data_IF_002430325120
#
_entry.id   IF_002430325120
#
_cell.length_a   1.000
_cell.length_b   1.000
_cell.length_c   1.000
_cell.angle_alpha   90.00
_cell.angle_beta   90.00
_cell.angle_gamma   90.00
#
_symmetry.space_group_name_H-M   'P 1'
#
loop_
_entity.id
_entity.type
_entity.pdbx_description
1 polymer ?
#
# COMPACT_ATOMS: atom_id res chain seq x y z
N UNK A 1 -34.76 -17.36 -18.74
CA UNK A 1 -34.26 -16.29 -17.88
C UNK A 1 -34.22 -17.14 -16.44
N UNK A 2 -34.32 -18.51 -16.46
CA UNK A 2 -33.98 -19.19 -15.53
C UNK A 2 -32.11 -20.07 -15.03
N UNK A 3 -31.02 -19.40 -15.71
CA UNK A 3 -30.00 -20.07 -15.46
C UNK A 3 -28.87 -18.84 -14.75
N UNK A 4 -29.27 -17.90 -15.47
CA UNK A 4 -28.07 -16.92 -15.52
C UNK A 4 -28.16 -16.44 -13.24
N UNK A 5 -29.19 -16.42 -12.50
CA UNK A 5 -29.42 -16.89 -11.63
C UNK A 5 -28.82 -17.62 -10.80
N UNK A 6 -28.67 -19.20 -11.10
CA UNK A 6 -28.03 -20.28 -10.74
C UNK A 6 -26.65 -20.10 -10.74
N UNK A 7 -25.55 -19.72 -12.14
CA UNK A 7 -24.41 -19.17 -11.76
C UNK A 7 -23.78 -18.48 -11.33
N UNK A 8 -24.39 -17.23 -11.30
CA UNK A 8 -24.35 -15.65 -10.61
C UNK A 8 -24.05 -15.95 -9.23
N UNK A 9 -24.87 -16.77 -8.28
CA UNK A 9 -25.44 -17.14 -7.27
C UNK A 9 -24.11 -18.01 -6.20
N UNK A 10 -23.57 -18.91 -7.35
CA UNK A 10 -22.16 -19.30 -6.59
C UNK A 10 -20.94 -19.00 -7.06
N UNK A 11 -21.03 -17.75 -7.65
CA UNK A 11 -19.97 -17.29 -8.10
C UNK A 11 -20.05 -15.98 -7.32
N UNK A 12 -20.86 -15.58 -6.83
CA UNK A 12 -20.92 -14.23 -5.81
C UNK A 12 -20.59 -14.46 -4.41
N UNK A 13 -21.20 -16.29 -4.34
CA UNK A 13 -20.58 -16.88 -3.07
C UNK A 13 -18.92 -17.19 -2.99
N UNK A 14 -18.68 -17.48 -4.11
CA UNK A 14 -17.23 -17.82 -4.05
C UNK A 14 -16.33 -16.57 -3.75
N UNK A 15 -16.56 -15.77 -4.79
CA UNK A 15 -16.12 -13.74 -4.50
C UNK A 15 -16.73 -14.19 -2.86
N UNK A 16 -17.78 -13.78 -2.15
CA UNK A 16 -17.96 -13.78 -1.12
C UNK A 16 -16.82 -14.26 -0.23
N UNK A 17 -16.54 -15.64 -0.03
CA UNK A 17 -16.00 -16.65 0.65
C UNK A 17 -14.63 -16.45 0.04
N UNK A 18 -14.09 -16.00 -0.97
CA UNK A 18 -12.47 -15.24 -1.18
C UNK A 18 -11.99 -14.29 -0.15
N UNK A 19 -13.38 -12.81 -0.72
CA UNK A 19 -13.34 -12.00 0.25
C UNK A 19 -13.10 -11.87 1.59
N UNK A 20 -14.34 -12.69 2.38
CA UNK A 20 -13.78 -12.91 3.85
C UNK A 20 -12.58 -13.58 4.13
N UNK A 21 -12.07 -14.36 3.33
CA UNK A 21 -11.08 -14.95 3.58
C UNK A 21 -10.01 -13.83 3.41
N UNK A 22 -9.90 -12.96 2.52
CA UNK A 22 -9.08 -12.17 2.17
C UNK A 22 -9.03 -10.78 3.23
N UNK A 23 -10.47 -10.68 4.07
CA UNK A 23 -10.37 -10.02 5.40
C UNK A 23 -9.67 -11.08 6.10
N UNK A 24 -10.30 -11.86 6.39
CA UNK A 24 -9.61 -13.12 7.48
C UNK A 24 -7.97 -12.94 7.54
N UNK A 25 -7.31 -13.11 6.09
CA UNK A 25 -6.24 -13.08 6.11
C UNK A 25 -5.65 -11.33 5.95
N UNK A 26 -5.75 -11.18 5.93
CA UNK A 26 -5.60 -9.13 5.85
C UNK A 26 -5.67 -9.14 7.62
N UNK A 27 -6.21 -9.30 8.54
CA UNK A 27 -6.58 -8.83 10.00
C UNK A 27 -5.87 -10.17 10.85
N UNK A 28 -5.62 -11.08 10.48
CA UNK A 28 -5.14 -12.32 11.17
C UNK A 28 -3.41 -12.22 11.80
N UNK A 29 -2.95 -12.57 12.65
CA UNK A 29 -1.67 -13.20 13.23
C UNK A 29 -1.06 -13.74 12.07
N UNK A 30 -1.38 -14.37 11.04
CA UNK A 30 -0.66 -15.37 9.98
C UNK A 30 -0.10 -14.45 8.94
N UNK A 31 -0.11 -13.04 9.17
CA UNK A 31 0.55 -12.25 8.21
C UNK A 31 2.03 -12.59 8.08
N UNK A 32 2.80 -13.28 8.87
CA UNK A 32 3.92 -13.93 9.36
C UNK A 32 4.12 -15.19 7.62
N UNK A 33 2.67 -16.08 8.06
CA UNK A 33 2.88 -17.23 6.59
C UNK A 33 2.87 -16.37 5.41
N UNK A 34 1.97 -15.03 5.11
CA UNK A 34 1.63 -14.77 3.95
C UNK A 34 2.89 -14.15 3.43
N UNK A 35 3.88 -13.63 4.19
CA UNK A 35 5.43 -13.11 3.50
C UNK A 35 5.83 -13.71 2.94
N UNK A 36 5.80 -14.96 3.07
CA UNK A 36 6.41 -16.19 1.98
C UNK A 36 5.58 -16.41 1.20
N UNK A 37 4.51 -17.28 1.03
CA UNK A 37 3.21 -16.44 -0.32
C UNK A 37 3.36 -15.65 -0.97
N UNK A 38 3.46 -14.58 -0.46
CA UNK A 38 3.25 -13.01 -1.00
C UNK A 38 4.30 -12.38 -1.66
N UNK A 39 5.26 -13.07 -0.90
CA UNK A 39 6.75 -13.02 -1.40
C UNK A 39 6.71 -13.69 -2.99
N UNK A 40 6.41 -14.75 -3.55
CA UNK A 40 6.28 -15.66 -5.00
C UNK A 40 5.27 -14.54 -6.26
N UNK A 41 4.20 -14.48 -4.95
CA UNK A 41 3.11 -13.64 -5.83
C UNK A 41 3.66 -12.31 -6.51
N UNK A 42 4.13 -11.50 -5.76
CA UNK A 42 4.87 -10.27 -5.70
C UNK A 42 6.10 -10.10 -6.65
N UNK A 43 6.82 -11.64 -6.56
CA UNK A 43 7.59 -11.81 -7.73
C UNK A 43 7.50 -12.09 -9.00
N UNK A 44 6.19 -12.72 -9.15
CA UNK A 44 5.49 -13.57 -10.10
C UNK A 44 5.64 -11.97 -10.93
N UNK A 45 4.92 -11.08 -10.41
CA UNK A 45 4.43 -9.93 -10.71
C UNK A 45 5.42 -9.10 -11.19
N UNK A 46 6.78 -9.29 -10.57
CA UNK A 46 7.97 -8.65 -10.97
C UNK A 46 8.34 -9.02 -12.59
N UNK A 47 8.38 -10.41 -12.86
CA UNK A 47 8.96 -11.23 -13.95
C UNK A 47 8.57 -10.54 -15.03
N UNK A 48 7.20 -9.74 -14.98
CA UNK A 48 7.06 -8.99 -16.86
C UNK A 48 7.34 -7.52 -16.53
N UNK A 49 7.55 -7.08 -17.46
CA UNK A 49 7.45 -5.53 -17.61
C UNK A 49 6.30 -4.80 -17.47
N UNK A 50 5.08 -5.45 -18.01
CA UNK A 50 3.72 -5.01 -17.96
C UNK A 50 3.00 -4.98 -16.66
N UNK A 51 3.67 -5.84 -15.52
CA UNK A 51 2.95 -6.23 -13.98
C UNK A 51 4.29 -5.48 -13.14
N UNK A 52 5.21 -5.43 -13.56
CA UNK A 52 6.23 -4.84 -12.42
C UNK A 52 6.05 -3.80 -11.63
N UNK A 53 5.24 -3.08 -12.53
CA UNK A 53 4.21 -1.62 -11.68
C UNK A 53 3.43 -2.05 -10.80
N UNK A 54 2.46 -2.80 -10.35
CA UNK A 54 1.82 -3.36 -9.48
C UNK A 54 2.29 -3.26 -8.43
N UNK A 55 3.48 -3.17 -8.27
CA UNK A 55 4.35 -3.93 -6.93
C UNK A 55 4.75 -2.37 -6.10
N UNK A 56 5.13 -1.59 -7.22
CA UNK A 56 5.32 -0.44 -6.88
C UNK A 56 4.57 0.13 -5.71
N UNK A 57 5.22 1.36 -5.04
CA UNK A 57 4.68 2.12 -3.95
C UNK A 57 4.19 3.68 -5.11
N UNK A 58 2.88 4.16 -3.84
CA UNK A 58 2.48 5.29 -4.45
C UNK A 58 2.34 6.23 -3.63
N UNK A 59 3.01 5.94 -2.04
CA UNK A 59 3.13 6.41 -0.86
C UNK A 59 4.20 6.37 -0.31
N UNK A 60 4.88 7.55 0.15
CA UNK A 60 6.11 6.95 0.98
C UNK A 60 5.44 6.42 2.64
N UNK A 61 6.62 5.12 3.01
CA UNK A 61 5.99 4.49 3.92
C UNK A 61 7.46 4.49 5.09
N UNK A 62 8.33 4.45 5.11
CA UNK A 62 9.59 4.74 5.88
C UNK A 62 10.46 5.82 5.57
N UNK A 63 9.72 7.01 4.81
CA UNK A 63 10.12 8.27 4.43
C UNK A 63 9.92 9.47 4.89
N UNK A 64 10.19 10.26 5.34
CA UNK A 64 10.23 12.06 5.83
C UNK A 64 10.36 12.72 4.28
N UNK A 65 9.16 13.80 4.57
CA UNK A 65 8.77 14.62 3.24
C UNK A 65 8.87 15.81 3.77
N UNK A 66 8.80 16.80 2.70
CA UNK A 66 8.87 18.19 2.98
C UNK A 66 7.09 18.66 3.30
N UNK A 67 6.22 17.60 2.73
CA UNK A 67 4.84 17.30 2.62
C UNK A 67 4.33 17.58 3.93
N UNK A 68 3.53 18.04 4.86
CA UNK A 68 2.94 17.68 5.92
C UNK A 68 1.87 16.81 5.92
N UNK A 69 1.08 16.70 4.93
CA UNK A 69 0.02 16.21 4.38
C UNK A 69 0.27 14.31 4.24
N UNK A 70 1.50 14.22 3.61
CA UNK A 70 2.38 13.21 3.22
C UNK A 70 2.69 12.27 4.79
N UNK A 71 3.14 13.07 5.19
CA UNK A 71 3.78 12.88 6.56
C UNK A 71 2.68 12.32 8.07
N UNK A 72 1.32 12.68 7.69
CA UNK A 72 0.06 12.39 8.36
C UNK A 72 -0.56 11.26 7.57
N UNK A 73 -0.19 10.80 6.23
CA UNK A 73 -1.17 9.49 5.78
C UNK A 73 -1.06 8.58 6.42
N UNK A 74 0.43 7.72 6.33
CA UNK A 74 0.50 7.11 7.03
C UNK A 74 0.24 6.77 8.94
N UNK A 75 0.40 7.87 9.24
CA UNK A 75 0.16 7.77 10.84
C UNK A 75 -1.63 7.15 10.79
N UNK A 76 -2.73 7.58 9.56
CA UNK A 76 -4.12 7.70 10.05
C UNK A 76 -4.31 5.66 10.03
N UNK A 77 -3.34 5.34 9.19
CA UNK A 77 -3.73 3.64 9.31
C UNK A 77 -3.93 3.51 10.45
N UNK A 78 -3.36 3.22 11.24
CA UNK A 78 -3.27 2.56 13.03
C UNK A 78 -4.54 2.89 13.22
N UNK A 79 -5.34 4.08 13.63
CA UNK A 79 -6.45 4.29 14.03
C UNK A 79 -7.79 3.68 12.96
N UNK A 80 -7.25 4.20 11.47
CA UNK A 80 -8.60 3.53 11.08
C UNK A 80 -8.64 2.19 10.79
N UNK A 81 -7.81 1.24 11.17
CA UNK A 81 -7.80 -0.20 11.32
C UNK A 81 -8.52 -0.33 12.41
N UNK A 82 -8.00 0.22 13.46
CA UNK A 82 -8.70 0.25 15.12
C UNK A 82 -10.02 0.16 14.77
N UNK A 83 -10.39 1.46 14.47
CA UNK A 83 -11.73 1.98 14.77
C UNK A 83 -12.89 1.20 13.39
N UNK A 84 -12.53 0.97 12.38
CA UNK A 84 -13.22 0.10 11.73
C UNK A 84 -13.18 -1.47 12.06
N UNK A 85 -12.23 -2.06 12.53
CA UNK A 85 -12.32 -3.39 13.32
C UNK A 85 -13.06 -3.51 14.52
N UNK A 86 -13.16 -1.79 15.41
CA UNK A 86 -14.59 -1.72 16.72
C UNK A 86 -15.57 -2.30 16.03
N UNK A 87 -16.06 -0.80 14.76
CA UNK A 87 -17.19 -0.74 13.92
C UNK A 87 -17.76 -2.36 13.44
N UNK A 88 -16.60 -3.11 13.09
CA UNK A 88 -17.04 -4.61 12.21
C UNK A 88 -17.43 -5.36 13.51
N UNK A 89 -16.46 -5.39 14.56
CA UNK A 89 -16.77 -6.04 15.83
C UNK A 89 -18.47 -5.48 16.75
N UNK A 90 -18.76 -4.50 16.55
CA UNK A 90 -20.23 -3.97 17.40
C UNK A 90 -21.08 -4.47 16.45
N UNK A 91 -21.28 -4.49 14.86
CA UNK A 91 -21.87 -4.91 13.86
C UNK A 91 -22.46 -6.19 13.74
N UNK A 92 -21.57 -6.72 14.06
CA UNK A 92 -21.15 -8.35 14.18
C UNK A 92 -21.97 -8.71 15.79
N UNK A 93 -21.59 -8.62 16.55
CA UNK A 93 -22.62 -8.71 18.31
C UNK A 93 -24.12 -8.16 17.91
N UNK A 94 -24.23 -6.66 17.30
CA UNK A 94 -25.63 -6.86 16.93
C UNK A 94 -26.44 -7.81 15.88
N UNK A 95 -25.72 -8.77 14.99
CA UNK A 95 -26.16 -9.81 14.47
C UNK A 95 -26.60 -10.94 14.95
N UNK A 96 -25.40 -11.60 15.75
CA UNK A 96 -25.66 -12.81 16.46
C UNK A 96 -26.01 -12.73 17.60
N UNK A 97 -25.83 -11.42 18.32
CA UNK A 97 -26.88 -11.37 19.57
C UNK A 97 -28.98 -11.86 19.31
N UNK A 98 -29.25 -10.85 18.01
CA UNK A 98 -30.58 -11.03 17.87
C UNK A 98 -31.02 -12.73 17.06
N UNK A 99 -29.84 -13.65 16.79
CA UNK A 99 -29.85 -14.51 16.01
C UNK A 99 -30.16 -15.59 17.32
N UNK A 100 -29.68 -15.18 18.02
CA UNK A 100 -29.53 -15.79 19.44
C UNK A 100 -30.42 -16.35 20.49
N UNK A 101 -30.90 -14.40 20.17
CA UNK A 101 -32.47 -14.49 21.31
C UNK A 101 -33.50 -14.53 20.28
N UNK A 102 -33.06 -14.71 19.15
CA UNK A 102 -34.32 -14.88 17.46
C UNK A 102 -35.27 -13.75 17.72
N UNK A 103 -34.79 -12.59 18.49
CA UNK A 103 -35.52 -11.56 18.01
C UNK A 103 -35.90 -10.76 16.69
N UNK A 104 -36.05 -11.56 15.93
CA UNK A 104 -36.38 -11.32 14.13
C UNK A 104 -34.96 -10.41 13.54
N UNK A 105 -35.42 -9.54 12.71
CA UNK A 105 -34.94 -8.54 12.50
C UNK A 105 -33.74 -7.22 12.82
N UNK A 106 -32.11 -7.05 12.43
CA UNK A 106 -31.96 -5.73 13.38
C UNK A 106 -32.33 -4.77 12.48
N UNK A 107 -32.58 -4.05 13.28
CA UNK A 107 -32.91 -2.53 12.48
C UNK A 107 -32.49 -1.13 13.65
N UNK A 108 -32.15 -1.69 14.96
CA UNK A 108 -31.62 -0.93 15.87
C UNK A 108 -29.85 -0.23 15.52
N UNK A 109 -29.61 0.72 16.57
CA UNK A 109 -28.12 0.60 16.90
C UNK A 109 -27.65 1.42 15.60
N UNK A 110 -26.10 0.78 15.12
CA UNK A 110 -25.68 1.44 13.63
C UNK A 110 -26.54 0.52 12.43
N UNK A 111 -27.30 -0.27 12.88
CA UNK A 111 -28.79 -0.40 11.54
C UNK A 111 -29.70 0.69 11.42
N UNK A 112 -29.87 1.31 12.40
CA UNK A 112 -30.62 2.89 12.09
C UNK A 112 -29.93 3.57 11.46
N UNK A 113 -29.02 3.67 11.31
CA UNK A 113 -28.51 5.02 10.64
C UNK A 113 -28.00 4.53 9.28
N UNK A 114 -27.69 3.30 9.10
CA UNK A 114 -27.09 2.31 7.47
C UNK A 114 -27.16 0.94 7.63
N UNK A 115 -27.49 0.99 6.48
CA UNK A 115 -27.87 -0.71 6.47
C UNK A 115 -26.77 -1.94 6.41
N UNK A 116 -25.90 -1.34 5.66
CA UNK A 116 -24.74 -2.03 5.91
C UNK A 116 -23.14 -1.90 6.71
N UNK A 117 -23.39 -1.63 8.11
CA UNK A 117 -22.35 -0.66 8.21
C UNK A 117 -21.24 -1.86 8.51
N UNK A 118 -21.43 -3.29 8.51
CA UNK A 118 -19.93 -4.13 8.41
C UNK A 118 -19.39 -3.74 7.59
N UNK A 119 -20.23 -3.82 6.08
CA UNK A 119 -18.88 -3.38 4.75
C UNK A 119 -18.12 -2.08 4.85
N UNK A 120 -19.13 -1.28 5.29
CA UNK A 120 -18.32 0.02 5.84
C UNK A 120 -17.40 0.16 6.76
N UNK A 121 -17.24 -0.93 7.31
CA UNK A 121 -16.22 -1.01 8.84
C UNK A 121 -14.97 -1.69 7.89
N UNK A 122 -15.25 -3.04 7.24
CA UNK A 122 -14.37 -3.32 5.92
C UNK A 122 -13.42 -2.35 5.29
N UNK A 123 -14.47 -1.92 4.42
CA UNK A 123 -14.07 -0.48 3.85
C UNK A 123 -13.08 0.26 4.49
N UNK A 124 -13.18 1.04 5.78
CA UNK A 124 -12.18 1.58 6.41
C UNK A 124 -11.23 0.52 6.96
N UNK A 125 -11.29 -0.72 7.29
CA UNK A 125 -9.78 -1.09 8.00
C UNK A 125 -9.27 -1.38 6.27
N UNK A 126 -9.92 -2.29 5.25
CA UNK A 126 -9.08 -2.19 3.74
C UNK A 126 -8.67 -0.64 3.74
N UNK A 127 -8.88 0.61 3.68
CA UNK A 127 -8.59 2.19 3.44
C UNK A 127 -7.27 1.92 4.37
N UNK A 128 -7.16 1.69 5.70
CA UNK A 128 -6.47 1.65 6.69
C UNK A 128 -5.48 0.72 6.62
N UNK A 129 -5.41 -0.55 5.81
CA UNK A 129 -4.23 -0.92 5.03
C UNK A 129 -3.54 -0.93 3.95
N UNK A 130 -4.10 0.05 3.13
CA UNK A 130 -3.89 0.67 2.15
C UNK A 130 -2.79 1.54 2.42
N UNK A 131 -3.31 2.35 3.04
CA UNK A 131 -2.29 3.27 3.80
C UNK A 131 -1.10 2.89 4.48
N UNK A 132 -1.09 1.75 5.24
CA UNK A 132 0.12 1.12 5.64
C UNK A 132 1.02 0.68 4.42
N UNK A 133 0.20 -0.20 3.42
CA UNK A 133 1.37 -0.89 2.21
C UNK A 133 0.63 -0.23 1.01
N UNK A 134 1.10 1.10 1.17
CA UNK A 134 0.52 2.11 -0.34
C UNK A 134 0.77 1.61 -1.54
N UNK A 135 0.80 0.48 -2.50
CA UNK A 135 1.19 -0.07 -3.37
C UNK A 135 0.26 -0.50 -4.64
N UNK A 136 0.29 0.15 -5.41
CA UNK A 136 -0.84 -0.37 -6.74
C UNK A 136 -1.72 -1.53 -6.81
N UNK A 137 -1.03 -2.54 -6.49
CA UNK A 137 -1.51 -4.15 -5.91
C UNK A 137 -3.07 -4.14 -5.38
N UNK A 138 -2.17 -3.19 -3.95
CA UNK A 138 -3.51 -3.27 -3.20
C UNK A 138 -4.35 -2.34 -3.45
N UNK A 139 -4.20 -0.88 -3.75
CA UNK A 139 -4.76 -0.05 -4.27
C UNK A 139 -6.36 -0.72 -5.67
N UNK A 140 -5.63 -1.21 -6.46
CA UNK A 140 -6.61 -2.08 -7.08
C UNK A 140 -7.40 -2.90 -6.20
N UNK A 141 -6.89 -4.03 -5.47
CA UNK A 141 -7.66 -5.12 -4.78
C UNK A 141 -8.98 -4.26 -4.12
N UNK A 142 -8.20 -3.34 -3.15
CA UNK A 142 -9.26 -2.38 -2.72
C UNK A 142 -10.56 -1.76 -3.64
N UNK A 143 -10.09 -1.08 -4.56
CA UNK A 143 -11.10 -0.91 -5.67
C UNK A 143 -12.05 -1.83 -6.07
N UNK A 144 -11.58 -3.05 -5.90
CA UNK A 144 -12.45 -4.11 -6.48
C UNK A 144 -13.03 -4.63 -5.74
N UNK A 145 -12.64 -4.33 -4.15
CA UNK A 145 -13.64 -5.03 -2.86
C UNK A 145 -14.47 -4.15 -2.91
N UNK A 146 -14.37 -2.85 -2.85
CA UNK A 146 -15.51 -1.73 -2.57
C UNK A 146 -16.46 -2.08 -3.73
N UNK A 147 -16.33 -1.90 -4.85
CA UNK A 147 -16.69 -2.53 -6.42
C UNK A 147 -17.71 -3.65 -6.15
N UNK A 148 -17.46 -4.98 -5.34
CA UNK A 148 -17.73 -5.93 -5.33
C UNK A 148 -19.21 -5.99 -4.02
N UNK A 149 -18.64 -5.51 -3.48
CA UNK A 149 -19.22 -4.67 -1.85
C UNK A 149 -20.75 -4.14 -2.29
N UNK A 150 -20.56 -3.44 -3.18
CA UNK A 150 -22.15 -2.48 -3.51
C UNK A 150 -23.14 -3.39 -4.19
N UNK A 151 -22.24 -4.21 -4.99
CA UNK A 151 -23.65 -5.56 -6.11
C UNK A 151 -23.90 -6.56 -5.17
N UNK A 152 -22.99 -7.13 -3.91
CA UNK A 152 -23.50 -8.05 -3.27
C UNK A 152 -24.48 -7.29 -2.09
N UNK A 153 -24.15 -6.07 -1.38
CA UNK A 153 -25.23 -5.48 -0.49
C UNK A 153 -26.55 -5.43 -1.14
N UNK A 154 -26.59 -4.68 -2.57
CA UNK A 154 -27.97 -5.17 -3.89
C UNK A 154 -28.32 -6.00 -3.89
N UNK A 155 -27.79 -7.13 -3.81
CA UNK A 155 -28.43 -8.35 -3.63
C UNK A 155 -28.70 -8.86 -2.59
N UNK A 156 -28.04 -8.54 -1.32
CA UNK A 156 -28.44 -8.96 -0.54
C UNK A 156 -29.84 -7.72 0.14
N UNK A 157 -29.84 -6.47 -0.28
CA UNK A 157 -31.40 -6.19 -0.17
C UNK A 157 -32.41 -6.61 -1.17
N UNK A 158 -31.95 -6.77 -2.17
CA UNK A 158 -33.52 -7.90 -3.35
C UNK A 158 -33.99 -8.57 -2.23
N UNK A 159 -33.13 -9.85 -1.44
CA UNK A 159 -33.31 -11.15 -1.05
C UNK A 159 -34.41 -10.33 0.12
N UNK A 160 -33.27 -9.65 1.16
CA UNK A 160 -34.59 -8.70 2.26
C UNK A 160 -36.02 -7.85 1.83
N UNK A 161 -36.19 -7.84 0.61
CA UNK A 161 -37.57 -7.00 0.09
C UNK A 161 -38.11 -8.52 -0.45
N UNK A 162 -37.61 -9.61 -1.34
CA UNK A 162 -38.47 -11.17 -1.07
C UNK A 162 -38.55 -10.97 0.09
N UNK A 163 -37.93 -11.46 1.19
CA UNK A 163 -38.08 -11.73 2.38
C UNK A 163 -39.12 -11.42 3.16
N UNK A 164 -39.03 -10.02 4.11
CA UNK A 164 -39.79 -9.18 4.76
C UNK A 164 -40.69 -8.02 3.83
N UNK A 165 -40.75 -7.56 2.71
CA UNK A 165 -41.92 -6.75 1.74
C UNK A 165 -41.81 -5.76 2.58
N UNK A 166 -43.28 -5.02 2.97
CA UNK A 166 -43.34 -3.33 3.24
C UNK A 166 -42.48 -3.13 4.50
N UNK A 167 -41.87 -3.92 5.57
CA UNK A 167 -41.61 -3.66 6.54
C UNK A 167 -40.17 -3.19 6.39
N UNK A 168 -39.10 -4.15 4.90
CA UNK A 168 -38.11 -3.39 4.70
C UNK A 168 -38.05 -2.67 3.68
N UNK A 169 -38.94 -1.85 2.82
CA UNK A 169 -38.85 -0.96 1.99
C UNK A 169 -39.47 -0.03 3.05
N UNK A 170 -40.04 0.38 4.21
CA UNK A 170 -40.26 0.98 5.05
C UNK A 170 -38.59 1.98 6.26
N UNK A 171 -38.13 0.46 6.24
CA UNK A 171 -36.86 0.71 6.57
C UNK A 171 -35.92 1.47 5.79
N UNK A 172 -35.73 0.92 4.24
CA UNK A 172 -34.78 1.24 3.59
C UNK A 172 -35.44 2.77 3.05
N UNK A 173 -36.75 3.31 3.31
CA UNK A 173 -36.63 4.82 3.27
C UNK A 173 -36.26 5.22 4.89
N UNK A 174 -35.68 4.64 5.40
CA UNK A 174 -35.80 5.60 6.53
C UNK A 174 -34.33 5.85 6.56
N UNK A 175 -33.17 4.69 6.27
CA UNK A 175 -31.90 4.68 5.96
C UNK A 175 -30.70 4.83 5.18
N UNK A 176 -29.34 4.96 4.87
CA UNK A 176 -28.96 4.83 3.60
C UNK A 176 -28.27 3.15 3.39
N UNK A 177 -27.36 2.89 2.33
CA UNK A 177 -26.54 2.34 2.13
C UNK A 177 -25.75 2.03 3.05
N UNK A 178 -24.50 2.50 2.40
CA UNK A 178 -23.66 3.21 3.33
C UNK A 178 -23.23 4.22 3.99
N UNK A 179 -23.83 5.10 3.62
CA UNK A 179 -23.80 6.30 4.26
C UNK A 179 -24.98 6.74 4.46
N UNK A 180 -25.25 7.55 6.28
CA UNK A 180 -26.33 8.48 6.54
C UNK A 180 -27.26 8.88 5.58
N UNK A 181 -28.59 8.81 5.24
CA UNK A 181 -29.72 8.95 4.36
C UNK A 181 -29.34 10.36 3.96
N UNK A 182 -29.09 11.37 4.44
CA UNK A 182 -29.01 12.86 3.97
C UNK A 182 -27.45 13.02 3.33
N UNK A 183 -26.61 11.79 3.42
CA UNK A 183 -25.27 12.37 2.76
C UNK A 183 -25.69 11.16 1.66
N UNK A 184 -26.15 10.03 1.41
CA UNK A 184 -26.40 8.84 0.59
C UNK A 184 -27.51 9.94 -0.95
N UNK A 185 -28.22 10.92 -0.84
CA UNK A 185 -29.29 11.81 -1.75
C UNK A 185 -28.21 12.20 -2.73
N UNK A 186 -26.70 12.71 -1.90
CA UNK A 186 -25.67 12.92 -2.80
C UNK A 186 -25.29 12.15 -4.34
N UNK A 187 -25.53 11.07 -3.92
CA UNK A 187 -25.03 9.93 -4.69
C UNK A 187 -26.56 9.22 -5.58
N UNK A 188 -26.97 9.80 -5.37
CA UNK A 188 -28.29 9.32 -6.26
C UNK A 188 -28.58 9.13 -7.68
N UNK A 189 -27.72 10.03 -8.74
CA UNK A 189 -27.33 9.82 -9.46
C UNK A 189 -26.89 8.74 -10.21
N UNK A 190 -26.66 7.87 -10.02
CA UNK A 190 -25.72 6.60 -10.61
C UNK A 190 -27.22 5.70 -11.75
N UNK A 191 -26.97 5.49 -12.99
CA UNK A 191 -27.57 5.10 -13.45
C UNK A 191 -27.95 3.91 -13.02
N UNK A 192 -29.65 3.56 -12.98
CA UNK A 192 -29.78 1.78 -13.11
C UNK A 192 -29.93 1.33 -14.65
N UNK A 193 -28.94 0.43 -15.10
CA UNK A 193 -28.78 -0.31 -16.46
C UNK A 193 -29.85 -1.25 -16.02
N UNK A 194 -30.55 -1.28 -17.29
CA UNK A 194 -32.08 -2.84 -17.52
C UNK A 194 -31.28 -3.55 -18.54
N UNK A 195 -31.74 -5.07 -18.59
CA UNK A 195 -30.92 -6.21 -19.45
C UNK A 195 -29.57 -6.66 -19.71
N UNK A 196 -28.97 -6.98 -20.85
CA UNK A 196 -27.81 -7.87 -21.27
C UNK A 196 -26.42 -6.08 -21.21
N UNK A 197 -27.14 -5.19 -21.38
CA UNK A 197 -26.18 -3.70 -21.54
C UNK A 197 -25.62 -3.17 -20.10
N UNK A 198 -26.55 -3.74 -18.95
CA UNK A 198 -26.23 -3.84 -17.64
C UNK A 198 -24.57 -4.08 -16.93
N UNK A 199 -24.48 -5.64 -17.81
CA UNK A 199 -23.06 -6.35 -17.44
C UNK A 199 -21.62 -5.05 -18.06
N UNK A 200 -22.03 -5.41 -19.79
CA UNK A 200 -21.44 -4.47 -20.07
C UNK A 200 -20.95 -3.03 -19.43
N UNK A 201 -22.03 -2.24 -18.81
CA UNK A 201 -21.82 -1.23 -18.80
C UNK A 201 -20.89 -1.12 -17.13
N UNK A 202 -21.22 -2.02 -16.55
CA UNK A 202 -20.82 -2.62 -15.44
C UNK A 202 -19.49 -2.52 -15.39
N UNK A 203 -19.14 -3.66 -16.00
CA UNK A 203 -17.64 -3.88 -16.09
C UNK A 203 -16.98 -2.96 -16.88
N UNK A 204 -17.49 -1.75 -17.59
CA UNK A 204 -16.66 -0.49 -18.76
C UNK A 204 -16.48 0.66 -16.74
N UNK A 205 -18.05 0.66 -16.02
CA UNK A 205 -17.52 1.34 -14.60
C UNK A 205 -16.59 0.96 -13.92
N UNK A 206 -15.90 -0.42 -13.64
CA UNK A 206 -15.38 -1.22 -12.97
C UNK A 206 -13.81 -0.47 -13.30
N UNK A 207 -13.64 -0.71 -15.31
CA UNK A 207 -12.38 -0.17 -15.60
C UNK A 207 -12.13 1.20 -15.41
N UNK A 208 -13.41 1.91 -15.95
CA UNK A 208 -12.95 2.96 -15.51
C UNK A 208 -12.54 3.76 -14.12
N UNK A 209 -13.47 3.28 -13.25
CA UNK A 209 -12.91 3.44 -11.43
C UNK A 209 -11.38 2.86 -11.28
N UNK A 210 -10.82 1.09 -11.63
CA UNK A 210 -9.32 1.04 -11.21
C UNK A 210 -9.03 2.30 -12.28
N UNK A 211 -8.53 2.51 -13.17
CA UNK A 211 -7.88 3.54 -14.33
C UNK A 211 -8.00 4.88 -13.56
N UNK A 212 -9.13 5.51 -13.09
CA UNK A 212 -9.25 6.71 -12.16
C UNK A 212 -8.73 6.49 -10.93
N UNK A 213 -8.69 5.60 -10.23
CA UNK A 213 -7.55 5.25 -8.98
C UNK A 213 -6.32 4.86 -9.15
N UNK A 214 -5.82 4.05 -10.45
CA UNK A 214 -4.46 3.92 -11.11
C UNK A 214 -3.65 5.76 -11.47
N UNK A 215 -4.71 5.84 -12.22
CA UNK A 215 -4.15 7.62 -12.51
C UNK A 215 -3.84 8.33 -11.22
N UNK A 216 -4.99 8.49 -10.15
CA UNK A 216 -4.79 9.37 -8.78
C UNK A 216 -3.64 8.45 -8.18
N UNK A 217 -3.22 7.12 -8.38
CA UNK A 217 -2.26 7.09 -7.10
C UNK A 217 -0.36 7.20 -8.29
N UNK A 218 -0.58 7.22 -9.49
CA UNK A 218 0.25 7.94 -10.35
C UNK A 218 0.26 9.46 -9.79
N UNK A 219 0.02 10.14 -10.12
CA UNK A 219 -0.32 11.91 -9.80
C UNK A 219 0.54 11.40 -8.20
N UNK A 220 -0.22 10.73 -7.16
CA UNK A 220 0.41 10.98 -5.71
C UNK A 220 1.78 10.52 -5.42
N UNK A 221 2.12 9.55 -6.78
CA UNK A 221 3.74 9.06 -6.51
C UNK A 221 4.69 10.21 -6.82
N UNK A 222 4.36 10.73 -8.10
CA UNK A 222 4.87 11.96 -8.86
C UNK A 222 4.93 12.88 -7.72
N UNK A 223 4.09 12.99 -6.98
CA UNK A 223 3.80 14.19 -5.55
C UNK A 223 4.50 13.83 -4.84
N UNK A 224 4.74 12.79 -4.52
CA UNK A 224 5.37 11.86 -3.12
C UNK A 224 6.82 11.84 -3.54
N UNK A 225 7.20 11.89 -4.49
CA UNK A 225 8.45 11.85 -5.24
C UNK A 225 8.98 13.72 -5.42
N UNK A 226 8.53 14.48 -5.61
CA UNK A 226 8.74 15.83 -5.47
C UNK A 226 9.23 16.30 -4.13
N UNK A 227 8.15 15.99 -2.99
CA UNK A 227 8.71 16.03 -1.74
C UNK A 227 9.44 15.30 -0.93
N UNK A 228 10.58 14.46 -1.71
CA UNK A 228 11.36 13.54 -0.86
C UNK A 228 12.78 14.37 -1.30
N UNK A 229 13.71 14.71 -0.47
CA UNK A 229 15.13 15.25 -0.37
C UNK A 229 15.64 13.75 -1.44
N UNK A 230 16.05 14.49 -2.60
CA UNK A 230 16.30 13.61 -3.69
C UNK A 230 17.39 14.64 -4.65
N UNK A 231 18.24 13.61 -5.51
CA UNK A 231 19.42 14.09 -6.65
C UNK A 231 19.29 12.99 -7.34
N UNK A 232 18.51 13.78 -8.86
CA UNK A 232 18.56 12.89 -9.70
C UNK A 232 19.50 13.69 -10.91
N UNK A 233 20.17 12.31 -11.70
CA UNK A 233 21.11 12.55 -12.60
C UNK A 233 21.17 11.59 -13.43
N UNK A 234 21.74 11.35 -14.77
CA UNK A 234 21.63 10.44 -15.52
C UNK A 234 21.75 8.77 -15.37
N UNK A 235 22.56 8.55 -14.84
CA UNK A 235 22.44 7.14 -14.55
C UNK A 235 22.38 6.32 -13.27
N UNK A 236 22.17 7.86 -12.42
CA UNK A 236 22.34 7.89 -10.76
C UNK A 236 20.91 8.60 -10.16
N UNK A 237 20.48 7.91 -9.44
CA UNK A 237 18.75 8.35 -8.64
C UNK A 237 19.24 8.59 -7.33
N UNK A 238 19.78 9.37 -6.46
CA UNK A 238 19.86 9.79 -5.02
C UNK A 238 18.94 9.81 -4.26
N UNK A 239 18.51 9.31 -3.51
CA UNK A 239 17.22 9.43 -2.23
C UNK A 239 17.99 9.18 -0.81
N UNK A 240 16.98 10.51 -0.23
CA UNK A 240 16.89 10.20 1.46
C UNK A 240 16.08 9.95 1.88
N UNK A 241 15.58 8.84 2.95
CA UNK A 241 13.92 9.01 3.61
C UNK A 241 13.92 9.89 4.72
N UNK A 242 15.39 10.63 5.10
CA UNK A 242 15.54 12.11 5.95
C UNK A 242 14.96 12.64 4.50
N UNK A 243 14.15 13.86 5.90
CA UNK A 243 14.55 15.36 5.44
C UNK A 243 15.89 15.72 5.66
N UNK A 244 16.44 16.00 4.56
CA UNK A 244 17.95 16.10 4.14
C UNK A 244 17.80 17.80 3.46
N UNK A 245 18.64 18.59 3.54
CA UNK A 245 18.78 19.97 2.54
C UNK A 245 19.70 19.20 1.46
N UNK A 246 19.63 20.03 0.42
CA UNK A 246 20.14 19.44 -0.84
C UNK A 246 21.90 19.75 -0.72
N UNK A 247 22.35 20.54 0.15
CA UNK A 247 23.89 20.44 0.68
C UNK A 247 24.14 19.12 1.73
N UNK A 248 23.40 18.77 2.24
CA UNK A 248 23.89 17.58 2.82
C UNK A 248 23.50 16.52 2.06
N UNK A 249 22.80 16.51 1.87
CA UNK A 249 22.78 15.22 0.36
C UNK A 249 23.82 15.06 -0.30
N UNK A 250 23.87 16.04 -1.54
CA UNK A 250 24.99 15.96 -2.17
C UNK A 250 26.51 16.27 -1.43
N UNK A 251 26.72 16.70 -0.25
CA UNK A 251 28.08 16.46 0.93
C UNK A 251 27.69 15.07 0.82
N UNK A 252 26.94 14.56 1.35
CA UNK A 252 27.15 13.17 1.86
C UNK A 252 27.35 12.56 0.77
N UNK A 253 26.71 12.34 -0.67
CA UNK A 253 27.06 11.54 -2.16
C UNK A 253 28.30 11.82 -2.48
N UNK A 254 28.47 13.20 -2.84
CA UNK A 254 30.09 12.88 -3.04
C UNK A 254 31.16 12.67 -2.24
N UNK A 255 31.05 12.56 -0.91
CA UNK A 255 32.21 12.65 0.11
C UNK A 255 32.55 10.91 -0.51
N UNK A 256 31.11 10.48 -0.09
CA UNK A 256 31.01 8.75 -0.44
C UNK A 256 31.93 8.60 -1.39
N UNK A 257 31.21 8.54 -3.00
CA UNK A 257 31.69 8.89 -4.44
C UNK A 257 33.58 9.11 -4.58
N UNK A 258 33.88 9.56 -3.48
CA UNK A 258 35.60 10.26 -3.21
C UNK A 258 36.64 8.70 -3.00
N UNK A 259 35.49 7.47 -1.88
CA UNK A 259 36.16 6.93 -2.26
C UNK A 259 37.05 5.86 -3.23
N UNK A 260 38.13 5.78 -3.19
CA UNK A 260 38.47 4.21 -3.94
C UNK A 260 37.97 3.56 -4.55
N UNK A 261 37.76 2.76 -3.13
CA UNK A 261 36.73 1.34 -3.44
C UNK A 261 35.48 1.75 -3.64
N UNK A 262 34.48 2.33 -3.06
CA UNK A 262 33.48 2.71 -3.79
C UNK A 262 33.23 2.70 -5.30
N UNK A 263 34.30 3.65 -5.85
CA UNK A 263 34.82 3.78 -7.30
C UNK A 263 34.76 2.23 -8.36
N UNK A 264 35.87 1.76 -7.49
CA UNK A 264 36.25 0.65 -8.06
C UNK A 264 35.32 -0.39 -8.18
N UNK A 265 34.50 -0.26 -7.08
CA UNK A 265 33.10 -1.59 -7.16
C UNK A 265 32.31 -0.92 -7.78
N UNK A 266 31.66 0.49 -8.45
CA UNK A 266 31.03 0.95 -8.99
C UNK A 266 31.33 0.76 -10.69
N UNK A 267 32.52 1.04 -10.98
CA UNK A 267 33.76 1.07 -12.11
C UNK A 267 33.27 -0.76 -12.59
N UNK A 268 32.76 -1.26 -11.74
CA UNK A 268 32.79 -2.82 -12.13
C UNK A 268 31.59 -3.61 -11.98
N UNK A 269 30.34 -2.66 -12.15
CA UNK A 269 28.95 -2.75 -12.54
C UNK A 269 29.09 -2.44 -13.66
N UNK A 270 28.08 -3.31 -14.62
CA UNK A 270 27.84 -3.13 -15.88
C UNK A 270 27.77 -1.70 -16.13
N UNK A 271 28.52 -1.08 -17.66
CA UNK A 271 28.54 0.03 -18.24
C UNK A 271 27.07 0.61 -18.34
N UNK A 272 25.65 -0.17 -18.57
CA UNK A 272 24.58 -0.04 -18.31
C UNK A 272 23.82 0.21 -17.49
N UNK A 273 24.45 0.06 -16.27
CA UNK A 273 23.40 -0.11 -15.17
C UNK A 273 23.13 1.11 -14.38
N UNK A 274 21.96 1.74 -13.76
CA UNK A 274 21.57 2.59 -13.07
C UNK A 274 21.68 1.84 -11.76
N UNK A 275 22.00 3.54 -11.20
CA UNK A 275 22.27 3.24 -9.61
C UNK A 275 21.10 4.08 -8.94
N UNK A 276 20.60 3.20 -7.76
CA UNK A 276 20.13 3.64 -6.59
C UNK A 276 20.56 3.91 -5.41
N UNK A 277 20.57 5.13 -5.41
CA UNK A 277 21.67 5.37 -3.83
C UNK A 277 20.94 5.75 -2.59
N UNK A 278 20.98 5.39 -1.59
CA UNK A 278 20.37 6.18 -0.44
C UNK A 278 21.37 6.37 0.66
N UNK A 279 21.09 7.75 1.18
CA UNK A 279 21.36 8.67 2.20
C UNK A 279 20.61 8.67 3.51
N UNK A 280 21.10 7.98 4.51
CA UNK A 280 20.65 7.78 5.96
C UNK A 280 21.39 8.38 6.79
N UNK A 281 20.93 9.11 7.66
CA UNK A 281 21.28 9.14 9.09
C UNK A 281 22.06 7.98 9.44
N UNK A 282 22.87 7.91 10.17
CA UNK A 282 23.92 6.60 10.85
C UNK A 282 23.00 6.77 11.82
N UNK A 283 22.35 6.60 12.64
CA UNK A 283 21.45 6.85 13.43
C UNK A 283 20.27 5.86 13.41
N UNK A 284 20.18 5.89 11.83
CA UNK A 284 18.76 5.65 11.49
C UNK A 284 18.42 4.33 11.25
N UNK A 285 17.75 3.04 11.42
CA UNK A 285 17.52 2.07 11.72
C UNK A 285 16.86 1.15 10.30
N UNK A 286 16.46 1.46 9.10
CA UNK A 286 15.72 1.07 8.54
C UNK A 286 15.49 -0.66 8.04
N UNK A 287 14.84 -1.26 8.55
CA UNK A 287 15.10 -2.82 8.27
C UNK A 287 14.86 -3.48 6.32
N UNK A 288 13.99 -2.44 5.92
CA UNK A 288 13.77 -2.20 4.23
C UNK A 288 15.09 -2.27 3.27
N UNK A 289 16.66 -1.46 3.88
CA UNK A 289 17.10 -1.23 3.36
C UNK A 289 18.48 -2.20 3.99
N UNK A 290 18.94 -2.59 2.78
CA UNK A 290 20.69 -4.22 3.39
C UNK A 290 21.39 -3.01 3.38
N UNK A 291 20.94 -2.49 4.71
CA UNK A 291 22.35 -1.89 5.65
C UNK A 291 22.74 -2.34 6.62
N UNK A 292 21.85 -2.77 7.45
CA UNK A 292 22.06 -3.49 8.55
C UNK A 292 22.35 -4.81 8.83
N UNK A 293 23.56 -5.23 9.01
CA UNK A 293 23.67 -6.54 9.44
C UNK A 293 23.03 -7.24 10.49
N UNK A 294 22.13 -8.35 10.51
CA UNK A 294 21.48 -8.66 11.55
C UNK A 294 22.77 -9.39 12.67
N UNK A 295 22.65 -8.97 13.71
CA UNK A 295 23.92 -9.48 14.82
C UNK A 295 23.09 -10.72 15.37
N UNK A 296 23.20 -12.07 15.16
CA UNK A 296 22.74 -13.48 15.71
C UNK A 296 22.99 -13.11 17.24
N UNK A 297 22.04 -12.80 17.92
CA UNK A 297 22.11 -12.84 19.64
C UNK A 297 20.72 -11.59 20.16
N UNK A 298 21.00 -10.46 19.40
CA UNK A 298 21.02 -9.34 19.96
C UNK A 298 18.74 -9.08 19.96
N UNK A 299 18.50 -9.18 21.11
CA UNK A 299 17.01 -8.94 20.88
C UNK A 299 16.75 -7.59 20.76
N UNK A 300 17.62 -6.47 20.30
CA UNK A 300 17.61 -5.14 19.64
C UNK A 300 15.68 -5.18 19.00
N UNK A 301 15.54 -3.62 19.48
CA UNK A 301 14.08 -3.61 18.86
C UNK A 301 13.92 -3.71 17.27
N UNK A 302 12.75 -4.41 17.12
CA UNK A 302 12.71 -4.89 15.70
C UNK A 302 12.17 -4.05 14.68
N UNK A 303 12.01 -3.19 14.90
CA UNK A 303 11.11 -1.99 14.15
C UNK A 303 12.05 -0.60 13.37
N UNK A 304 11.31 -0.16 12.41
CA UNK A 304 12.35 1.16 12.07
C UNK A 304 12.50 2.13 13.51
N UNK A 305 14.01 2.52 13.18
CA UNK A 305 14.67 3.69 14.40
C UNK A 305 14.60 4.58 13.45
N UNK A 306 13.72 5.85 13.89
CA UNK A 306 13.85 6.74 13.03
C UNK A 306 13.65 8.32 13.86
N UNK A 307 14.57 8.74 14.69
CA UNK A 307 14.25 10.00 15.50
C UNK A 307 14.61 11.40 14.28
N UNK A 308 14.02 12.25 15.34
CA UNK A 308 13.90 13.72 14.50
C UNK A 308 15.72 14.33 14.47
N UNK A 309 16.02 14.09 15.65
CA UNK A 309 16.88 14.69 16.53
C UNK A 309 17.61 13.51 15.83
N UNK A 310 18.77 13.71 14.71
CA UNK A 310 20.03 12.86 14.43
C UNK A 310 20.75 13.52 14.62
N UNK A 311 22.35 12.92 14.75
CA UNK A 311 23.03 13.67 14.42
C UNK A 311 23.73 13.82 12.50
N UNK A 312 23.28 15.37 12.21
CA UNK A 312 23.45 16.04 10.67
C UNK A 312 24.59 15.70 10.44
N UNK A 313 26.07 15.46 11.11
CA UNK A 313 27.23 15.53 10.54
C UNK A 313 27.42 13.95 9.67
N UNK A 314 26.68 12.91 10.20
CA UNK A 314 27.28 11.28 10.17
C UNK A 314 25.87 10.70 9.00
N UNK A 315 26.11 9.88 8.19
CA UNK A 315 25.19 9.43 6.94
C UNK A 315 26.00 7.86 6.97
N UNK A 316 24.95 7.08 6.45
CA UNK A 316 25.11 6.22 5.92
C UNK A 316 25.03 5.96 4.14
N UNK A 317 25.70 5.96 3.34
CA UNK A 317 25.55 5.63 2.21
C UNK A 317 25.45 4.78 1.50
N UNK A 318 24.00 4.12 1.14
CA UNK A 318 24.00 2.50 0.35
C UNK A 318 23.72 2.91 -1.04
N UNK A 319 24.83 2.67 -2.08
CA UNK A 319 24.79 2.01 -3.53
C UNK A 319 23.89 0.71 -3.75
N UNK A 320 23.12 0.89 -4.80
CA UNK A 320 22.66 -0.25 -5.27
C UNK A 320 22.15 0.32 -6.34
N UNK A 321 22.30 -0.94 -7.45
CA UNK A 321 22.52 -1.16 -8.86
C UNK A 321 20.70 -1.53 -8.97
N UNK A 322 19.89 -0.93 -9.64
CA UNK A 322 18.66 -0.75 -9.81
C UNK A 322 17.75 -1.64 -10.69
N UNK A 323 17.21 -2.69 -10.43
CA UNK A 323 16.41 -3.93 -11.26
C UNK A 323 15.66 -2.88 -12.14
N UNK A 324 15.67 -3.50 -13.60
CA UNK A 324 14.54 -2.55 -14.33
C UNK A 324 14.34 -3.86 -15.33
N UNK A 325 13.24 -3.48 -16.31
CA UNK A 325 13.14 -4.38 -17.82
C UNK A 325 13.78 -2.90 -18.59
N UNK A 326 13.61 -1.51 -18.26
CA UNK A 326 14.12 -0.96 -19.24
C UNK A 326 15.56 -0.47 -19.37
N UNK A 327 16.36 -0.76 -20.09
CA UNK A 327 17.82 -0.49 -19.62
C UNK A 327 18.17 1.13 -20.07
N UNK A 328 17.29 2.23 -20.38
CA UNK A 328 17.49 3.69 -20.70
C UNK A 328 16.69 4.93 -19.86
N UNK A 329 16.72 4.15 -18.58
CA UNK A 329 16.43 4.57 -17.64
C UNK A 329 17.47 6.18 -17.24
N UNK A 330 16.67 7.03 -16.84
CA UNK A 330 17.37 8.52 -16.47
C UNK A 330 16.64 9.39 -15.61
N UNK A 331 16.93 9.83 -14.60
CA UNK A 331 17.06 10.67 -13.24
C UNK A 331 16.24 10.12 -12.68
N UNK A 332 14.48 10.47 -12.53
CA UNK A 332 13.29 9.81 -12.03
C UNK A 332 12.87 8.82 -12.32
N UNK A 333 13.33 8.44 -13.32
CA UNK A 333 13.19 7.01 -14.25
C UNK A 333 13.41 6.02 -13.57
N UNK A 334 14.30 6.13 -13.03
CA UNK A 334 15.18 4.57 -12.48
C UNK A 334 14.64 4.62 -11.03
N UNK A 335 13.93 5.69 -10.33
CA UNK A 335 13.10 5.23 -9.32
C UNK A 335 11.63 4.54 -9.39
N UNK A 336 10.92 5.00 -10.59
CA UNK A 336 9.81 5.19 -11.23
C UNK A 336 9.88 3.78 -11.44
N UNK A 337 10.63 3.28 -12.57
CA UNK A 337 10.75 1.99 -13.03
C UNK A 337 11.33 0.43 -12.67
N UNK A 338 12.14 1.45 -11.62
CA UNK A 338 12.80 0.25 -10.71
C UNK A 338 12.02 -0.73 -10.25
N UNK A 339 11.94 -1.92 -10.17
CA UNK A 339 11.33 -3.07 -9.57
C UNK A 339 12.22 -3.73 -8.47
N UNK A 340 13.35 -3.51 -8.34
CA UNK A 340 14.08 -3.82 -7.17
C UNK A 340 15.55 -2.89 -6.88
N UNK A 341 16.29 -4.06 -6.12
CA UNK A 341 17.79 -3.22 -6.59
C UNK A 341 18.66 -4.45 -5.68
N UNK A 342 19.63 -4.04 -6.28
CA UNK A 342 20.90 -5.10 -5.62
C UNK A 342 22.32 -4.64 -5.10
N UNK A 343 22.43 -4.42 -3.79
CA UNK A 343 23.29 -4.09 -3.11
C UNK A 343 24.80 -4.32 -3.17
N UNK A 344 25.67 -3.02 -3.56
CA UNK A 344 26.80 -2.84 -4.16
C UNK A 344 28.24 -3.10 -3.05
N UNK A 345 27.65 -1.63 -2.28
CA UNK A 345 28.27 -1.34 -1.32
C UNK A 345 28.21 0.09 -0.04
N UNK A 346 28.07 -0.13 0.88
CA UNK A 346 28.07 1.31 2.29
C UNK A 346 28.69 1.86 2.30
N UNK A 347 28.97 2.99 2.44
CA UNK A 347 29.58 4.16 2.81
C UNK A 347 29.65 4.65 4.14
N UNK A 348 30.07 4.96 4.86
CA UNK A 348 30.04 5.83 6.18
C UNK A 348 30.93 7.04 6.42
N UNK A 349 29.63 8.22 6.11
CA UNK A 349 30.38 9.62 5.93
C UNK A 349 30.66 10.46 6.76
N UNK A 350 31.38 11.49 7.26
CA UNK A 350 31.00 12.91 8.15
C UNK A 350 30.97 13.87 6.96
N UNK A 351 30.18 14.65 6.62
CA UNK A 351 30.44 15.97 6.13
C UNK A 351 30.66 17.27 6.10
N UNK A 352 30.46 16.94 7.24
CA UNK A 352 31.51 18.35 8.24
C UNK A 352 33.01 18.51 7.89
N UNK A 353 33.79 17.14 8.01
CA UNK A 353 34.72 17.33 7.75
C UNK A 353 35.35 16.34 6.78
N UNK A 354 34.08 16.17 5.56
CA UNK A 354 34.41 15.29 4.48
C UNK A 354 35.17 14.56 4.26
N UNK A 355 35.06 13.28 5.28
CA UNK A 355 35.34 11.99 5.13
C UNK A 355 35.06 10.78 5.45
N UNK A 356 35.32 10.02 4.88
CA UNK A 356 34.82 8.50 4.83
C UNK A 356 35.16 7.59 6.10
N UNK A 357 34.58 7.33 7.25
CA UNK A 357 34.34 6.70 8.59
C UNK A 357 34.68 5.26 7.98
N UNK A 358 33.90 4.68 7.43
CA UNK A 358 34.16 3.10 6.98
C UNK A 358 33.26 3.26 5.94
N UNK A 359 33.79 1.57 5.59
CA UNK A 359 32.68 1.14 4.20
C UNK A 359 33.03 -0.38 4.41
N UNK A 360 31.60 -0.87 4.44
CA UNK A 360 30.92 -2.11 4.37
C UNK A 360 30.27 -2.84 3.30
N UNK A 361 30.76 -4.42 2.90
CA UNK A 361 29.73 -4.68 2.33
C UNK A 361 28.25 -5.10 3.15
N UNK A 362 27.42 -4.39 1.77
CA UNK A 362 25.86 -4.73 2.33
C UNK A 362 25.07 -5.78 2.60
N UNK A 363 24.26 -6.42 3.47
CA UNK A 363 24.08 -7.83 3.35
C UNK A 363 23.18 -7.96 2.09
N UNK A 364 22.83 -9.35 1.35
CA UNK A 364 22.62 -9.44 -0.06
C UNK A 364 20.98 -9.14 0.28
N UNK A 365 20.62 -9.27 0.74
CA UNK A 365 18.64 -9.18 1.05
C UNK A 365 18.53 -8.16 2.43
N UNK A 366 17.04 -7.39 1.76
CA UNK A 366 16.92 -6.85 3.07
C UNK A 366 16.55 -8.13 3.96
N UNK A 367 16.35 -7.18 5.27
CA UNK A 367 15.58 -8.20 6.34
C UNK A 367 14.49 -8.97 6.13
N UNK A 368 13.67 -9.19 5.11
CA UNK A 368 12.23 -9.46 4.70
C UNK A 368 12.49 -10.57 3.83
N UNK A 369 13.98 -10.79 3.44
CA UNK A 369 14.48 -11.68 2.56
C UNK A 369 14.41 -10.82 0.60
N UNK A 370 14.13 -11.73 -0.06
CA UNK A 370 13.65 -11.40 -1.40
C UNK A 370 12.14 -10.53 -1.88
N UNK A 371 11.55 -10.14 -0.36
CA UNK A 371 10.25 -9.77 -1.19
C UNK A 371 10.47 -8.07 -1.27
N UNK A 372 9.54 -7.55 -2.44
CA UNK A 372 9.88 -5.90 -2.79
C UNK A 372 9.20 -4.86 -2.17
N UNK A 373 10.66 -4.47 -1.65
CA UNK A 373 10.82 -3.28 -0.30
C UNK A 373 10.17 -1.83 -1.06
N UNK A 374 9.60 -0.86 -0.34
CA UNK A 374 9.59 0.38 -0.94
C UNK A 374 11.09 1.16 -1.45
N UNK A 375 10.95 2.09 -2.40
CA UNK A 375 12.11 2.30 -3.05
C UNK A 375 12.69 3.29 -3.10
N UNK A 376 11.28 3.96 -2.13
CA UNK A 376 11.33 5.54 -1.36
C UNK A 376 10.96 5.95 -0.58
#
# INVERSE_FOLDING_TARGET
MVDLKKALVPAAWFFYVIIVFEILFMISPFALYYYSVYGDWLNLLHSSSATAWMTGFFLPHFSRTSSPILNVLPKLSKPLVLVGAALFMVGFVQIYWTKVRRTGAVAGGLYAAIRHPQYLALAIVGLGTLLHWPRFFVLIMFVTMLYLYYFLARWEEERMVEKYGEPYLSYQAQTGMFFPRKLSLLFKRFPVFAGKKRIAVSVVLYIVLVTMAVGLGMVLRNYSLSCLSSLYMNDTAVLSPALLTDTELRTAFHTAKQSKSVRARLNNAAESARFLVYVVPIEWRLPDLPMEVEQKGHRGHRGHHVSTDFDRRLYKVLFTRARTHAPAMTGKDIVKKAYGRDPIILAKVNIETRRIIGVETPPPHVRWGDIPTPLF
#
